data_IF_170704189782
#
_entry.id   IF_170704189782
#
_cell.length_a   1.000
_cell.length_b   1.000
_cell.length_c   1.000
_cell.angle_alpha   90.00
_cell.angle_beta   90.00
_cell.angle_gamma   90.00
#
_symmetry.space_group_name_H-M   'P 1'
#
loop_
_entity.id
_entity.type
_entity.pdbx_description
1 polymer ?
#
# COMPACT_ATOMS: atom_id res chain seq x y z
N UNK A 1 3.80 -27.07 4.54
CA UNK A 1 3.52 -25.28 3.79
C UNK A 1 3.05 -25.14 5.07
N UNK A 2 3.71 -23.59 5.88
CA UNK A 2 2.77 -22.86 6.93
C UNK A 2 1.71 -22.32 6.43
N UNK A 3 0.95 -21.93 7.20
CA UNK A 3 -0.42 -21.85 6.63
C UNK A 3 0.09 -20.03 6.53
N UNK A 4 -0.36 -19.33 5.42
CA UNK A 4 -0.06 -17.99 5.42
C UNK A 4 -1.30 -17.01 6.40
N UNK A 5 -0.47 -16.58 7.07
CA UNK A 5 -1.16 -15.45 7.84
C UNK A 5 -1.02 -14.34 7.37
N UNK A 6 -1.80 -13.15 8.16
CA UNK A 6 -1.76 -11.54 7.84
C UNK A 6 -1.46 -11.21 9.59
N UNK A 7 -0.91 -10.00 9.66
CA UNK A 7 -1.15 -9.44 10.45
C UNK A 7 -0.69 -7.60 10.46
N UNK A 8 -1.40 -6.60 11.50
CA UNK A 8 -0.81 -5.68 11.50
C UNK A 8 0.15 -5.00 10.40
N UNK A 9 0.38 -4.06 9.82
CA UNK A 9 1.82 -3.65 8.72
C UNK A 9 2.44 -4.40 7.85
N UNK A 10 1.51 -5.79 7.62
CA UNK A 10 1.93 -6.19 6.62
C UNK A 10 1.49 -5.39 5.13
N UNK A 11 2.67 -5.22 4.02
CA UNK A 11 2.42 -4.85 3.25
C UNK A 11 2.55 -5.34 1.46
N UNK A 12 1.16 -5.56 1.21
CA UNK A 12 0.68 -6.57 0.01
C UNK A 12 1.49 -5.83 -1.37
N UNK A 13 2.32 -6.24 -1.89
CA UNK A 13 2.14 -5.38 -3.18
C UNK A 13 1.90 -5.90 -4.38
N UNK A 14 1.37 -6.32 -5.24
CA UNK A 14 0.13 -6.96 -6.57
C UNK A 14 1.19 -6.12 -7.80
N UNK A 15 1.51 -7.00 -8.53
CA UNK A 15 2.28 -6.51 -9.82
C UNK A 15 1.55 -7.19 -11.30
N UNK A 16 0.28 -7.43 -10.69
CA UNK A 16 -0.74 -7.73 -11.92
C UNK A 16 -2.44 -6.02 -11.92
N UNK A 17 -2.06 -6.47 -13.23
CA UNK A 17 -2.79 -5.48 -13.79
C UNK A 17 -4.25 -5.56 -14.00
N UNK A 18 -4.81 -4.73 -13.32
CA UNK A 18 -6.58 -4.40 -13.39
C UNK A 18 -6.67 -3.97 -15.16
N UNK A 19 -6.16 -3.13 -15.48
CA UNK A 19 -6.41 -2.37 -17.01
C UNK A 19 -5.51 -2.97 -17.53
N UNK A 20 -5.94 -2.90 -19.19
CA UNK A 20 -5.22 -4.02 -20.42
C UNK A 20 -3.92 -3.86 -20.40
N UNK A 21 -2.95 -3.79 -19.41
CA UNK A 21 -1.96 -3.45 -19.51
C UNK A 21 -0.88 -5.19 -19.09
N UNK A 22 0.33 -5.48 -20.19
CA UNK A 22 0.81 -6.91 -19.67
C UNK A 22 1.24 -6.72 -18.15
N UNK A 23 0.86 -8.35 -17.08
CA UNK A 23 1.14 -8.06 -15.74
C UNK A 23 2.30 -7.67 -15.97
N UNK A 24 3.16 -7.56 -14.76
CA UNK A 24 4.35 -6.91 -14.32
C UNK A 24 4.49 -5.48 -14.76
N UNK A 25 3.52 -4.75 -15.11
CA UNK A 25 3.75 -3.44 -16.09
C UNK A 25 3.52 -2.25 -14.66
N UNK A 26 2.40 -2.59 -14.29
CA UNK A 26 1.85 -1.95 -13.29
C UNK A 26 1.52 -2.86 -11.73
N UNK A 27 1.64 -2.21 -10.93
CA UNK A 27 1.04 -2.86 -9.49
C UNK A 27 0.24 -2.19 -8.59
N UNK A 28 -0.59 -2.96 -7.13
CA UNK A 28 -0.83 -2.07 -6.43
C UNK A 28 -0.49 -2.15 -5.06
N UNK A 29 -0.91 -1.51 -4.10
CA UNK A 29 -0.25 -1.84 -2.98
C UNK A 29 -1.60 -1.56 -1.91
N UNK A 30 -1.69 -2.51 -0.65
CA UNK A 30 -2.20 -2.11 0.13
C UNK A 30 -1.56 -2.73 1.65
N UNK A 31 -2.04 -1.81 2.65
CA UNK A 31 -1.50 -2.18 4.50
C UNK A 31 -2.71 -3.29 4.83
N UNK A 32 -2.15 -4.06 5.46
CA UNK A 32 -2.63 -4.95 6.56
C UNK A 32 -2.92 -4.09 7.64
N UNK A 33 -4.50 -4.33 7.95
CA UNK A 33 -4.93 -3.51 9.48
C UNK A 33 -5.00 -4.52 10.56
N UNK A 34 -5.39 -5.56 10.16
CA UNK A 34 -5.88 -6.48 11.00
C UNK A 34 -6.03 -7.90 10.05
N UNK A 35 -6.02 -9.10 10.94
CA UNK A 35 -6.29 -10.54 10.54
C UNK A 35 -6.53 -10.47 9.01
N UNK A 36 -8.31 -9.98 9.17
CA UNK A 36 -9.06 -10.02 8.59
C UNK A 36 -8.90 -8.98 7.35
N UNK A 37 -8.60 -8.01 7.40
CA UNK A 37 -8.92 -6.63 6.90
C UNK A 37 -7.27 -5.58 6.38
N UNK A 38 -7.91 -4.99 5.06
CA UNK A 38 -6.27 -4.28 4.56
C UNK A 38 -7.05 -2.44 4.62
N UNK A 39 -6.29 -1.97 4.02
CA UNK A 39 -6.59 -0.46 3.86
C UNK A 39 -5.61 -0.20 2.68
N UNK A 40 -6.28 0.35 1.35
CA UNK A 40 -6.11 0.79 0.22
C UNK A 40 -6.29 1.40 -0.14
N UNK A 41 -5.57 2.48 -1.11
CA UNK A 41 -6.19 3.32 -2.25
C UNK A 41 -6.79 3.02 -3.58
N UNK A 42 -7.32 3.88 -3.79
CA UNK A 42 -7.79 3.45 -5.23
C UNK A 42 -8.56 4.29 -6.16
N UNK A 43 -8.42 4.28 -7.50
CA UNK A 43 -8.95 5.39 -8.31
C UNK A 43 -10.66 5.56 -8.40
N UNK A 44 -10.90 4.91 -7.45
CA UNK A 44 -13.06 4.47 -7.18
C UNK A 44 -12.70 5.05 -6.11
N UNK A 45 -14.15 6.17 -5.76
CA UNK A 45 -14.82 6.34 -4.68
C UNK A 45 -15.70 5.24 -3.68
N UNK A 46 -15.35 5.12 -2.13
CA UNK A 46 -14.32 5.89 -1.70
C UNK A 46 -12.99 5.32 -2.19
N UNK A 47 -11.85 6.97 -2.54
CA UNK A 47 -10.93 6.67 -2.52
C UNK A 47 -9.73 6.16 -1.71
N UNK A 48 -10.43 6.05 -0.51
CA UNK A 48 -9.06 5.59 0.73
C UNK A 48 -10.61 4.30 1.09
N UNK A 49 -9.86 3.07 1.31
CA UNK A 49 -11.09 2.43 1.80
C UNK A 49 -10.84 0.84 2.46
N UNK A 50 -11.38 0.71 3.47
CA UNK A 50 -11.18 -0.48 4.31
C UNK A 50 -12.05 -2.46 3.58
N UNK A 51 -11.19 -2.86 3.23
CA UNK A 51 -11.31 -4.04 2.08
C UNK A 51 -11.40 -5.24 3.13
N UNK A 52 -11.79 -6.50 3.08
CA UNK A 52 -11.37 -8.11 3.34
C UNK A 52 -10.23 -7.96 2.43
N UNK A 53 -9.38 -8.88 3.09
CA UNK A 53 -7.64 -9.40 2.51
C UNK A 53 -8.43 -10.05 1.65
N UNK A 54 -9.06 -10.88 1.75
CA UNK A 54 -9.92 -12.05 0.76
C UNK A 54 -9.77 -11.34 -0.67
N UNK A 55 -10.63 -10.03 -0.80
CA UNK A 55 -10.88 -9.23 -1.84
C UNK A 55 -9.68 -9.41 -2.54
N UNK A 56 -8.76 -8.49 -1.95
CA UNK A 56 -7.71 -8.11 -2.44
C UNK A 56 -6.84 -9.41 -3.40
N UNK A 57 -6.89 -10.46 -2.19
CA UNK A 57 -5.97 -11.75 -3.07
C UNK A 57 -6.92 -12.22 -3.65
N UNK A 58 -8.55 -11.76 -4.32
CA UNK A 58 -9.00 -12.80 -5.38
C UNK A 58 -8.45 -11.72 -6.85
N UNK A 59 -8.94 -10.05 -6.46
CA UNK A 59 -8.18 -9.21 -7.54
C UNK A 59 -6.60 -9.40 -7.78
N UNK A 60 -5.69 -9.53 -7.23
CA UNK A 60 -4.75 -9.41 -7.41
C UNK A 60 -4.13 -10.83 -6.73
N UNK A 61 -4.27 -11.98 -7.60
CA UNK A 61 -3.73 -13.39 -7.38
C UNK A 61 -1.97 -13.19 -7.30
N UNK A 62 -1.46 -12.31 -8.40
CA UNK A 62 -0.57 -12.03 -8.22
C UNK A 62 0.77 -11.01 -7.51
N UNK A 63 0.89 -11.46 -7.19
CA UNK A 63 1.55 -10.59 -5.39
C UNK A 63 2.38 -11.01 -4.59
N UNK A 64 3.32 -10.22 -3.76
CA UNK A 64 3.70 -10.88 -2.31
C UNK A 64 3.66 -9.77 -1.48
N UNK A 65 3.72 -10.67 0.21
CA UNK A 65 3.88 -9.69 1.53
C UNK A 65 4.84 -9.85 2.02
N UNK A 66 4.96 -8.56 2.37
CA UNK A 66 6.00 -8.32 3.42
C UNK A 66 5.59 -8.10 4.85
N UNK A 67 6.46 -8.19 5.79
CA UNK A 67 6.27 -7.90 7.06
C UNK A 67 7.03 -6.87 8.06
N UNK A 68 7.11 -5.97 8.88
CA UNK A 68 7.86 -5.45 9.42
C UNK A 68 7.93 -6.55 10.48
N UNK A 69 9.72 -6.65 10.80
CA UNK A 69 10.00 -7.26 12.04
C UNK A 69 9.94 -7.03 13.66
N UNK A 70 9.44 -5.59 13.66
CA UNK A 70 9.06 -5.94 14.65
C UNK A 70 7.13 -5.50 14.74
N UNK A 71 6.45 -6.16 15.40
CA UNK A 71 5.53 -6.66 16.15
C UNK A 71 4.58 -5.21 16.12
N UNK A 72 5.50 -4.05 17.00
CA UNK A 72 4.92 -3.07 17.61
C UNK A 72 4.79 -1.78 16.27
N UNK A 73 5.92 -2.30 15.45
CA UNK A 73 6.05 -1.61 14.69
C UNK A 73 4.88 -0.94 13.54
N UNK A 74 4.39 -2.57 13.25
CA UNK A 74 3.31 -3.02 12.21
C UNK A 74 1.83 -2.38 12.92
N UNK A 75 1.61 -2.33 14.23
CA UNK A 75 0.68 -2.23 15.13
C UNK A 75 0.22 -0.53 14.67
N UNK A 76 1.64 0.28 15.39
CA UNK A 76 1.35 1.56 14.78
C UNK A 76 1.43 2.34 13.57
N UNK A 77 2.06 1.29 13.03
CA UNK A 77 1.34 2.01 11.08
C UNK A 77 -0.04 1.58 10.80
N UNK A 78 -0.41 0.57 11.11
CA UNK A 78 -1.83 -0.34 10.88
C UNK A 78 -2.94 0.63 11.77
N UNK A 79 -2.45 1.19 13.00
CA UNK A 79 -3.51 2.49 13.41
C UNK A 79 -2.75 4.06 12.79
N UNK A 80 -1.84 4.18 12.21
CA UNK A 80 -2.06 5.15 11.72
C UNK A 80 -2.68 5.04 10.43
N UNK A 81 -3.01 4.05 9.52
CA UNK A 81 -3.60 4.25 8.34
C UNK A 81 -5.22 4.16 8.68
N UNK A 82 -5.38 3.33 9.52
CA UNK A 82 -7.19 3.63 10.28
C UNK A 82 -7.00 4.88 10.93
N UNK A 83 -6.44 5.69 11.19
CA UNK A 83 -6.98 6.84 11.08
C UNK A 83 -6.48 7.56 10.38
N UNK A 84 -6.15 7.83 10.00
CA UNK A 84 -6.20 8.02 8.17
C UNK A 84 -7.35 7.91 7.38
N UNK A 85 -7.97 6.64 7.31
CA UNK A 85 -8.75 6.34 6.64
C UNK A 85 -10.10 7.07 7.28
N UNK A 86 -10.43 7.09 8.49
CA UNK A 86 -11.02 7.90 9.21
C UNK A 86 -11.45 9.24 8.96
N UNK A 87 -10.57 10.20 9.14
CA UNK A 87 -10.57 11.59 8.37
C UNK A 87 -10.77 11.66 7.47
N UNK A 88 -10.37 10.43 6.57
CA UNK A 88 -10.85 10.53 5.36
C UNK A 88 -12.56 10.31 4.99
N UNK A 89 -13.15 9.52 6.34
CA UNK A 89 -14.40 9.49 6.48
C UNK A 89 -15.18 10.22 6.38
N UNK A 90 -14.36 11.13 7.49
CA UNK A 90 -14.95 12.67 8.26
C UNK A 90 -15.34 13.23 7.06
N UNK A 91 -14.42 13.46 6.05
CA UNK A 91 -14.11 14.62 5.37
C UNK A 91 -15.49 14.31 3.98
N UNK A 92 -15.87 12.91 4.09
CA UNK A 92 -16.72 12.82 2.83
C UNK A 92 -17.90 13.26 3.60
N UNK A 93 -18.29 12.81 4.64
CA UNK A 93 -19.36 13.33 5.44
C UNK A 93 -19.60 14.80 5.54
N UNK A 94 -18.41 15.81 5.77
CA UNK A 94 -18.63 16.74 5.47
C UNK A 94 -18.59 17.06 4.00
N UNK A 95 -18.56 16.55 2.66
CA UNK A 95 -18.57 16.93 1.22
C UNK A 95 -17.54 17.73 0.94
N UNK A 96 -16.51 17.10 1.99
CA UNK A 96 -15.26 17.56 1.30
C UNK A 96 -14.69 15.80 0.84
N UNK A 97 -14.14 16.25 -0.66
CA UNK A 97 -13.28 15.26 -1.58
C UNK A 97 -11.98 15.01 -0.79
N UNK A 98 -11.15 14.97 -0.01
CA UNK A 98 -9.85 15.67 0.23
C UNK A 98 -9.38 14.25 1.16
N UNK A 99 -8.23 13.27 0.84
CA UNK A 99 -7.46 13.74 -0.41
C UNK A 99 -8.29 13.22 -1.90
N UNK A 100 -7.83 13.63 -2.92
CA UNK A 100 -8.36 12.74 -4.63
C UNK A 100 -7.51 11.91 -4.61
N UNK A 101 -8.09 11.11 -5.27
CA UNK A 101 -6.90 9.88 -6.11
C UNK A 101 -6.00 10.94 -7.11
N UNK A 102 -4.77 10.80 -7.32
CA UNK A 102 -3.76 11.25 -8.20
C UNK A 102 -2.62 10.79 -8.01
N UNK A 103 -2.05 10.38 -9.08
CA UNK A 103 -0.51 9.64 -9.42
C UNK A 103 -0.03 11.14 -10.06
N UNK A 104 -0.18 12.41 -9.75
CA UNK A 104 0.75 13.11 -10.16
C UNK A 104 1.82 13.42 -8.97
N UNK A 105 2.82 14.22 -9.91
CA UNK A 105 4.00 14.37 -8.80
C UNK A 105 4.45 15.80 -8.40
N UNK A 106 3.03 16.48 -8.69
CA UNK A 106 2.78 18.14 -7.56
C UNK A 106 2.06 17.59 -6.46
N UNK A 107 1.92 16.41 -6.04
CA UNK A 107 1.82 16.41 -4.52
C UNK A 107 2.93 15.65 -3.95
N UNK A 108 3.58 16.11 -2.54
CA UNK A 108 4.69 15.49 -2.24
C UNK A 108 4.30 14.18 -1.46
N UNK A 109 5.26 13.27 -1.33
CA UNK A 109 4.63 12.23 -0.50
C UNK A 109 4.44 12.68 0.57
N UNK A 110 5.08 13.39 1.27
CA UNK A 110 4.69 14.44 3.00
C UNK A 110 3.56 14.47 3.14
N UNK A 111 2.68 15.09 1.87
CA UNK A 111 1.60 15.55 1.96
C UNK A 111 -0.11 14.77 1.62
N UNK A 112 -0.37 14.70 3.12
CA UNK A 112 -1.61 13.17 3.17
C UNK A 112 -2.93 13.82 2.36
N UNK A 113 -3.37 14.81 2.28
CA UNK A 113 -4.17 15.97 1.86
C UNK A 113 -4.42 16.44 0.57
N UNK A 114 -3.52 16.61 -0.43
CA UNK A 114 -3.89 16.87 -1.55
C UNK A 114 -4.22 15.95 -2.68
N UNK A 115 -3.43 14.45 -2.27
CA UNK A 115 -3.52 13.78 -3.78
C UNK A 115 -3.19 12.02 -3.14
N UNK A 116 -3.81 10.86 -3.50
CA UNK A 116 -3.72 10.15 -2.59
C UNK A 116 -3.48 8.73 -3.83
N UNK A 117 -2.59 7.81 -3.98
CA UNK A 117 -2.78 6.34 -4.32
C UNK A 117 -2.22 5.35 -3.75
N UNK A 118 -2.34 4.07 -4.12
CA UNK A 118 -1.71 2.86 -3.14
C UNK A 118 -0.39 2.95 -2.62
N UNK A 119 0.78 3.40 -3.50
CA UNK A 119 1.69 3.16 -2.62
C UNK A 119 2.19 4.31 -1.82
N UNK A 120 1.65 5.52 -1.83
CA UNK A 120 1.61 6.70 -1.07
C UNK A 120 1.27 6.50 0.40
N UNK A 121 -0.34 5.56 0.05
CA UNK A 121 -1.01 5.18 1.18
C UNK A 121 0.28 4.47 2.52
N UNK A 122 1.37 3.62 1.92
CA UNK A 122 1.87 2.76 2.25
C UNK A 122 3.06 4.02 3.12
N UNK A 123 3.70 4.76 2.36
CA UNK A 123 4.59 5.44 2.48
C UNK A 123 4.06 6.74 3.58
N UNK A 124 2.91 6.96 3.42
CA UNK A 124 2.27 7.66 4.55
C UNK A 124 2.23 7.42 5.60
N UNK A 125 1.71 6.27 5.79
CA UNK A 125 1.42 5.25 7.19
C UNK A 125 2.73 4.95 7.51
N UNK A 126 4.33 4.42 6.80
CA UNK A 126 5.03 4.45 7.86
C UNK A 126 5.83 5.42 8.07
N UNK A 127 5.76 6.52 7.12
CA UNK A 127 6.45 7.79 7.49
C UNK A 127 5.76 8.15 9.10
N UNK A 128 4.34 8.28 8.90
CA UNK A 128 3.75 9.18 10.66
C UNK A 128 3.57 7.84 11.36
N UNK A 129 3.34 6.87 11.22
CA UNK A 129 3.21 5.88 12.13
C UNK A 129 4.60 4.97 12.76
N UNK A 130 6.02 5.06 11.77
CA UNK A 130 6.82 4.56 12.14
C UNK A 130 8.25 5.34 12.37
N UNK A 131 7.71 6.51 11.49
CA UNK A 131 8.90 7.57 11.22
C UNK A 131 10.00 6.50 10.04
N UNK A 132 9.49 5.84 8.90
CA UNK A 132 10.52 4.65 8.23
C UNK A 132 9.78 6.18 6.70
N UNK A 133 11.22 6.47 6.63
CA UNK A 133 10.94 6.74 5.20
C UNK A 133 11.39 6.35 4.25
N UNK A 134 10.71 5.97 3.05
CA UNK A 134 11.44 4.88 1.92
C UNK A 134 12.40 6.10 0.70
N UNK A 135 12.60 5.62 -0.04
CA UNK A 135 13.33 6.03 -0.97
C UNK A 135 13.06 6.10 -1.85
N UNK A 136 12.90 7.09 -2.72
CA UNK A 136 11.81 7.71 -4.07
C UNK A 136 12.89 8.37 -4.96
N UNK A 137 12.96 7.55 -5.99
CA UNK A 137 13.78 7.53 -7.07
C UNK A 137 13.37 8.68 -8.24
N UNK A 138 12.19 8.82 -8.28
CA UNK A 138 12.01 9.63 -9.44
C UNK A 138 10.01 9.99 -9.43
N UNK A 139 10.01 10.87 -10.20
CA UNK A 139 8.68 11.07 -10.47
C UNK A 139 7.19 10.99 -9.54
N UNK A 140 6.81 9.65 -8.93
CA UNK A 140 6.25 9.16 -8.34
C UNK A 140 6.65 7.75 -8.21
N UNK A 141 6.22 7.80 -6.49
CA UNK A 141 6.76 6.40 -5.69
C UNK A 141 5.91 5.20 -5.93
N UNK A 142 6.03 4.36 -7.00
CA UNK A 142 5.32 3.24 -7.54
C UNK A 142 5.67 2.16 -6.64
N UNK A 143 4.57 0.73 -6.85
CA UNK A 143 4.70 -0.02 -6.10
C UNK A 143 6.12 -0.70 -6.57
N UNK A 144 6.55 -0.76 -7.44
CA UNK A 144 7.78 -1.70 -7.99
C UNK A 144 8.84 -0.48 -6.77
N UNK A 145 9.07 0.45 -7.47
CA UNK A 145 9.31 1.28 -5.80
C UNK A 145 9.35 0.97 -4.43
N UNK A 146 8.28 0.81 -3.71
CA UNK A 146 7.93 -0.05 -2.55
C UNK A 146 8.78 -1.03 -2.79
N UNK A 147 8.67 -1.75 -3.30
CA UNK A 147 9.03 -3.44 -3.94
C UNK A 147 10.36 -3.55 -3.58
N UNK A 148 10.96 -2.45 -4.57
CA UNK A 148 12.79 -2.58 -4.49
C UNK A 148 13.07 -1.57 -2.56
N UNK A 149 12.68 -1.26 -2.17
CA UNK A 149 12.33 -0.60 -1.17
C UNK A 149 12.73 -1.37 0.17
N UNK A 150 11.44 -2.51 0.26
CA UNK A 150 10.81 -3.41 1.31
C UNK A 150 12.07 -4.53 1.23
N UNK A 151 12.95 -5.11 -0.02
CA UNK A 151 13.85 -5.57 -0.16
C UNK A 151 15.10 -5.58 0.51
N UNK A 152 15.46 -4.20 0.46
CA UNK A 152 16.47 -3.94 0.52
C UNK A 152 16.80 -3.42 2.58
N UNK A 153 15.69 -3.62 3.22
CA UNK A 153 15.84 -2.90 4.50
C UNK A 153 15.52 -4.35 5.41
N UNK A 154 16.17 -4.05 6.12
CA UNK A 154 16.31 -5.54 7.66
C UNK A 154 14.91 -4.90 8.60
N UNK A 155 14.08 -3.87 8.49
CA UNK A 155 13.22 -3.51 9.41
C UNK A 155 11.85 -4.70 8.64
N UNK A 156 12.45 -5.25 7.39
CA UNK A 156 11.33 -6.17 6.84
C UNK A 156 11.67 -7.94 6.67
N UNK A 157 10.71 -8.12 6.35
CA UNK A 157 11.03 -9.46 6.09
C UNK A 157 9.69 -9.95 5.02
N UNK A 158 10.38 -10.80 4.05
CA UNK A 158 9.48 -11.28 2.79
C UNK A 158 9.13 -12.59 3.42
N UNK A 159 7.56 -12.82 3.54
CA UNK A 159 6.40 -14.24 4.13
C UNK A 159 6.22 -14.51 3.13
N UNK A 160 5.75 -13.70 1.82
CA UNK A 160 5.10 -14.70 0.89
C UNK A 160 5.86 -13.88 -0.31
N UNK A 161 5.44 -15.02 -1.45
CA UNK A 161 5.76 -14.34 -3.03
C UNK A 161 5.29 -14.78 -3.90
N UNK A 162 4.53 -14.57 -4.18
CA UNK A 162 4.20 -15.51 -5.82
C UNK A 162 5.23 -15.89 -6.67
N UNK A 163 5.29 -17.24 -7.21
CA UNK A 163 6.19 -17.68 -8.44
C UNK A 163 6.22 -16.75 -9.45
N UNK A 164 5.01 -15.92 -9.97
CA UNK A 164 5.21 -15.13 -11.10
C UNK A 164 5.32 -13.97 -11.06
N UNK A 165 5.12 -13.60 -9.35
CA UNK A 165 5.58 -11.81 -9.35
C UNK A 165 6.92 -11.37 -9.86
N UNK A 166 6.98 -10.46 -10.40
CA UNK A 166 7.81 -9.98 -11.31
C UNK A 166 8.07 -8.70 -12.13
N UNK A 167 8.18 -7.21 -11.64
CA UNK A 167 7.99 -6.25 -12.09
C UNK A 167 8.95 -6.18 -13.48
N UNK A 168 8.10 -5.56 -14.46
CA UNK A 168 8.28 -5.71 -16.35
C UNK A 168 9.02 -4.05 -15.91
N UNK A 169 10.38 -3.65 -16.41
CA UNK A 169 10.48 -2.58 -16.52
C UNK A 169 10.70 -1.93 -17.77
N UNK A 170 10.16 -1.42 -18.76
CA UNK A 170 10.48 -0.85 -20.27
C UNK A 170 11.77 0.08 -19.84
N UNK A 171 12.86 -0.48 -20.00
CA UNK A 171 13.94 0.43 -19.92
C UNK A 171 14.73 0.82 -21.07
#
# INVERSE_FOLDING_TARGET
MTERNFAPGDILIACDNVLPIPIGYMGHSALVADSQFLVEATDELPFIRKVPISDFLRVHPIHVQFRPVSKELGERVAYCALDYLKTYQENLQQGKNEPVYSVSSSSPLYDPWTGIYCSKLIWLAYYYGAQITFRNDFFLFSPEDLYQNLLERDEFQLIYQHPKFTFKLDT
#
